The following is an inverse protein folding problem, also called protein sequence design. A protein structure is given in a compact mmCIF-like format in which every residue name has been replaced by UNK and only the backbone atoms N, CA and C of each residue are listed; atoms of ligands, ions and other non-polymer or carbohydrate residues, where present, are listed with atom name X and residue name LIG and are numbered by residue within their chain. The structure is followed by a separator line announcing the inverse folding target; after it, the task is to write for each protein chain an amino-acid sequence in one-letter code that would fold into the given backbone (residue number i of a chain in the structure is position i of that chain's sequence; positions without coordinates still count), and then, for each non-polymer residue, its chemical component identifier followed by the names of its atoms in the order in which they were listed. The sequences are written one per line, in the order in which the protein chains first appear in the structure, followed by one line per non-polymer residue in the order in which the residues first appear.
data_IF_056008737864
#
_entry.id   IF_056008737864
#
_cell.length_a   1.000
_cell.length_b   1.000
_cell.length_c   1.000
_cell.angle_alpha   90.00
_cell.angle_beta   90.00
_cell.angle_gamma   90.00
#
_symmetry.space_group_name_H-M   'P 1'
#
loop_
_entity.id
_entity.type
_entity.pdbx_description
1 polymer ?
#
# COMPACT_ATOMS: atom_id res chain seq x y z
N UNK A 1 18.18 17.99 3.76
CA UNK A 1 17.16 17.63 5.58
C UNK A 1 17.22 15.92 5.25
N UNK A 2 17.36 15.34 6.62
CA UNK A 2 16.73 14.06 6.44
C UNK A 2 15.44 13.84 5.91
N UNK A 3 15.42 13.04 5.27
CA UNK A 3 13.63 12.48 4.72
C UNK A 3 13.08 12.28 6.19
N UNK A 4 11.63 13.16 6.15
CA UNK A 4 10.89 12.18 6.73
C UNK A 4 10.62 10.98 6.78
N UNK A 5 11.29 9.91 8.22
CA UNK A 5 10.75 8.30 7.88
C UNK A 5 9.53 7.76 7.53
N UNK A 6 8.14 8.66 7.45
CA UNK A 6 6.94 7.78 7.42
C UNK A 6 6.65 8.01 6.05
N UNK A 7 5.54 7.27 5.56
CA UNK A 7 4.81 7.79 4.20
C UNK A 7 3.58 7.78 4.35
N UNK A 8 3.44 9.24 4.15
CA UNK A 8 1.87 10.01 4.88
C UNK A 8 1.44 10.10 3.18
N UNK A 9 1.66 9.44 2.07
CA UNK A 9 1.08 9.36 0.84
C UNK A 9 0.12 8.64 0.44
N UNK A 10 0.48 7.11 0.65
CA UNK A 10 0.17 5.98 0.67
C UNK A 10 -0.40 5.19 -1.25
N UNK A 11 -1.72 4.86 -1.39
CA UNK A 11 -2.24 4.84 -3.04
C UNK A 11 -2.38 6.15 -2.90
N UNK A 12 -2.66 7.35 -2.23
CA UNK A 12 -3.02 8.74 -2.77
C UNK A 12 -4.75 8.46 -3.24
N UNK A 13 -5.31 9.80 -3.82
CA UNK A 13 -6.34 9.97 -3.87
C UNK A 13 -7.11 8.93 -5.08
N UNK A 14 -6.34 8.29 -5.73
CA UNK A 14 -6.64 7.61 -6.43
C UNK A 14 -5.82 5.72 -6.47
N UNK A 15 -6.48 4.88 -5.61
CA UNK A 15 -5.90 3.89 -4.70
C UNK A 15 -5.88 2.90 -6.19
N UNK A 16 -4.84 2.04 -6.61
CA UNK A 16 -4.87 1.13 -7.70
C UNK A 16 -6.45 0.13 -7.51
N UNK A 17 -6.79 -0.51 -8.52
CA UNK A 17 -7.66 -1.64 -8.98
C UNK A 17 -7.31 -2.66 -8.22
N UNK A 18 -8.18 -3.09 -6.83
CA UNK A 18 -8.01 -4.57 -6.47
C UNK A 18 -8.26 -5.80 -7.34
N UNK A 19 -8.81 -5.44 -7.94
CA UNK A 19 -9.30 -6.73 -9.69
C UNK A 19 -9.33 -7.54 -8.26
N UNK A 20 -10.28 -7.87 -7.42
CA UNK A 20 -10.32 -9.49 -6.32
C UNK A 20 -10.85 -10.23 -7.40
N UNK A 21 -10.55 -11.90 -6.92
CA UNK A 21 -10.83 -12.54 -7.84
C UNK A 21 -12.16 -13.07 -7.29
N UNK A 22 -12.96 -13.55 -8.98
CA UNK A 22 -14.51 -13.60 -9.27
C UNK A 22 -15.21 -12.17 -8.89
N UNK A 23 -14.75 -11.03 -9.87
CA UNK A 23 -15.02 -9.62 -9.81
C UNK A 23 -15.82 -9.18 -8.53
N UNK A 24 -15.18 -9.37 -7.15
CA UNK A 24 -15.60 -9.56 -5.73
C UNK A 24 -15.34 -7.75 -6.04
N UNK A 25 -16.22 -7.16 -5.00
CA UNK A 25 -16.03 -5.87 -4.49
C UNK A 25 -15.39 -5.29 -3.50
N UNK A 26 -15.31 -6.37 -2.29
CA UNK A 26 -14.61 -6.38 -1.23
C UNK A 26 -14.08 -7.87 -1.04
N UNK A 27 -13.05 -7.84 -0.73
CA UNK A 27 -12.47 -8.93 0.18
C UNK A 27 -12.59 -8.93 1.92
N UNK A 28 -12.52 -10.07 2.29
CA UNK A 28 -13.37 -10.28 3.76
C UNK A 28 -12.05 -11.34 4.22
N UNK A 29 -11.75 -11.07 5.45
CA UNK A 29 -10.84 -11.76 6.20
C UNK A 29 -11.35 -12.08 7.51
N UNK A 30 -11.18 -12.73 7.72
CA UNK A 30 -11.75 -13.58 9.06
C UNK A 30 -10.01 -13.74 9.77
N UNK A 31 -9.63 -12.89 11.05
CA UNK A 31 -8.19 -13.56 11.35
C UNK A 31 -8.57 -13.72 12.88
N UNK A 32 -8.16 -15.35 13.17
CA UNK A 32 -8.28 -15.72 14.59
C UNK A 32 -7.49 -15.18 15.24
N UNK A 33 -6.80 -14.65 16.39
CA UNK A 33 -5.49 -14.65 17.52
C UNK A 33 -5.92 -15.54 18.08
N UNK A 34 -5.04 -17.11 17.89
CA UNK A 34 -4.86 -18.07 18.84
C UNK A 34 -3.45 -17.33 19.77
N UNK A 35 -3.97 -17.27 20.91
CA UNK A 35 -2.80 -16.67 22.09
C UNK A 35 -3.25 -17.10 23.08
N UNK A 36 -3.81 -18.12 23.73
CA UNK A 36 -4.12 -19.35 24.92
C UNK A 36 -2.89 -20.42 25.50
N UNK A 37 -1.97 -20.12 26.21
CA UNK A 37 -1.38 -20.29 26.53
C UNK A 37 0.14 -19.40 25.76
N UNK A 38 0.14 -18.61 25.14
CA UNK A 38 1.22 -17.51 24.58
C UNK A 38 1.13 -16.35 25.56
N UNK A 39 0.38 -16.23 26.40
CA UNK A 39 0.41 -15.22 27.12
C UNK A 39 1.58 -15.03 28.92
N UNK A 40 1.73 -13.53 29.41
CA UNK A 40 2.20 -13.25 30.06
C UNK A 40 2.06 -14.38 31.33
N UNK A 41 3.42 -15.43 31.86
CA UNK A 41 2.63 -16.26 33.04
C UNK A 41 3.81 -16.69 33.47
N UNK A 42 4.00 -16.62 34.77
CA UNK A 42 4.75 -17.02 35.66
C UNK A 42 5.54 -19.02 35.42
N UNK A 43 4.42 -19.43 34.88
CA UNK A 43 4.71 -21.17 34.42
C UNK A 43 5.59 -20.96 33.35
N UNK A 44 5.75 -19.63 32.41
CA UNK A 44 6.19 -19.90 31.10
C UNK A 44 7.60 -19.08 31.32
N UNK A 45 7.86 -18.91 32.87
CA UNK A 45 9.28 -18.09 33.31
C UNK A 45 9.28 -16.52 32.99
N UNK A 46 8.12 -15.76 33.02
CA UNK A 46 7.87 -14.46 32.74
C UNK A 46 7.87 -13.71 34.12
N UNK A 47 8.59 -12.78 34.54
CA UNK A 47 8.10 -12.27 35.53
C UNK A 47 7.19 -12.08 36.22
N UNK A 48 6.31 -12.07 35.57
CA UNK A 48 4.96 -11.65 36.03
C UNK A 48 3.52 -12.28 35.20
N UNK A 49 2.13 -12.16 35.65
CA UNK A 49 1.07 -12.53 35.03
C UNK A 49 0.82 -11.94 33.89
N UNK A 50 -0.06 -12.23 33.16
CA UNK A 50 -0.52 -11.10 32.06
C UNK A 50 -1.52 -10.30 32.73
N UNK A 51 -1.39 -9.01 32.05
CA UNK A 51 -2.63 -8.02 32.21
C UNK A 51 -3.71 -7.19 31.09
N UNK A 52 -3.05 -7.81 30.15
CA UNK A 52 -3.78 -7.19 28.97
C UNK A 52 -4.82 -7.78 28.63
N UNK A 53 -5.48 -7.26 27.69
CA UNK A 53 -6.70 -7.81 26.90
C UNK A 53 -8.07 -9.07 27.05
N UNK A 54 -8.60 -9.02 28.47
CA UNK A 54 -8.85 -9.68 29.20
C UNK A 54 -10.49 -8.83 29.79
N UNK A 55 -11.42 -10.11 30.15
CA UNK A 55 -12.19 -9.48 31.18
C UNK A 55 -12.18 -8.57 31.99
N UNK A 56 -11.15 -8.76 32.54
CA UNK A 56 -10.61 -8.22 34.38
C UNK A 56 -10.25 -6.79 33.98
N UNK A 57 -11.36 -5.59 33.31
CA UNK A 57 -10.47 -4.11 32.90
C UNK A 57 -9.49 -3.77 34.01
N UNK A 58 -8.39 -2.87 33.83
CA UNK A 58 -7.47 -2.76 34.32
C UNK A 58 -7.15 -3.19 35.06
N UNK A 59 -7.02 -4.55 35.26
CA UNK A 59 -6.02 -5.43 36.04
C UNK A 59 -4.56 -4.83 35.96
N UNK A 60 -4.06 -4.94 36.87
CA UNK A 60 -2.27 -5.12 36.94
C UNK A 60 -1.88 -6.58 36.91
N UNK A 61 -0.84 -6.50 36.49
CA UNK A 61 0.16 -7.73 36.53
C UNK A 61 0.98 -8.08 38.04
N UNK A 62 0.74 -9.23 38.34
CA UNK A 62 1.16 -9.98 39.58
C UNK A 62 3.10 -10.21 39.31
N UNK A 63 3.96 -9.40 39.98
CA UNK A 63 4.87 -9.79 39.56
C UNK A 63 5.40 -10.91 41.12
N UNK A 64 6.18 -11.85 40.27
CA UNK A 64 6.05 -13.02 40.97
C UNK A 64 4.75 -14.04 41.22
N UNK A 65 4.12 -14.15 40.93
CA UNK A 65 2.87 -14.83 41.29
C UNK A 65 1.74 -14.72 39.58
N UNK A 66 1.23 -16.27 40.30
CA UNK A 66 0.34 -16.89 38.95
C UNK A 66 -1.09 -15.80 39.30
N UNK A 67 -1.60 -15.64 38.34
CA UNK A 67 -3.24 -15.06 38.51
C UNK A 67 -4.14 -15.66 37.93
N UNK A 68 -4.91 -17.36 39.11
CA UNK A 68 -5.61 -18.10 38.49
C UNK A 68 -7.13 -17.65 37.97
N UNK A 69 -7.68 -16.24 38.00
CA UNK A 69 -8.60 -15.99 37.21
C UNK A 69 -8.21 -15.22 35.36
N UNK A 70 -6.98 -15.04 35.66
CA UNK A 70 -6.52 -14.39 34.67
C UNK A 70 -6.32 -16.06 33.63
N UNK A 71 -5.19 -17.07 33.69
CA UNK A 71 -5.24 -18.00 33.26
C UNK A 71 -6.51 -18.77 33.19
N UNK A 72 -7.69 -18.35 33.91
CA UNK A 72 -8.93 -19.37 33.55
C UNK A 72 -9.85 -18.55 32.42
N UNK A 73 -9.35 -17.38 32.44
CA UNK A 73 -10.00 -16.32 31.25
C UNK A 73 -9.22 -17.52 29.83
N UNK A 74 -7.93 -16.85 29.87
CA UNK A 74 -7.54 -17.87 28.49
C UNK A 74 -7.80 -19.34 28.69
N UNK A 75 -7.67 -20.24 29.88
CA UNK A 75 -8.51 -21.64 29.44
C UNK A 75 -9.59 -21.65 28.90
N UNK A 76 -10.90 -20.14 28.93
CA UNK A 76 -11.54 -20.51 28.38
C UNK A 76 -11.79 -20.53 26.95
N UNK A 77 -10.74 -19.56 26.54
CA UNK A 77 -10.60 -19.44 24.84
C UNK A 77 -10.02 -20.70 24.80
N UNK A 78 -9.03 -21.63 25.24
CA UNK A 78 -8.57 -22.82 23.89
C UNK A 78 -9.73 -23.77 24.69
N UNK A 79 -10.29 -24.31 25.71
CA UNK A 79 -11.51 -25.26 25.90
C UNK A 79 -13.19 -25.14 25.27
N UNK A 80 -13.24 -23.95 25.18
CA UNK A 80 -14.49 -23.35 25.34
C UNK A 80 -14.71 -22.11 23.79
N UNK A 81 -14.18 -21.32 23.99
CA UNK A 81 -14.41 -19.84 22.64
C UNK A 81 -13.67 -20.94 21.10
N UNK A 82 -12.26 -21.60 21.19
CA UNK A 82 -11.34 -21.84 20.07
C UNK A 82 -13.22 -22.80 19.57
N UNK A 83 -13.26 -24.09 20.14
CA UNK A 83 -14.60 -25.01 19.44
C UNK A 83 -15.56 -24.24 19.30
N UNK A 84 -16.27 -23.62 19.87
CA UNK A 84 -17.42 -22.44 19.53
C UNK A 84 -17.22 -21.95 18.08
N UNK A 85 -15.81 -20.93 17.96
CA UNK A 85 -15.60 -20.60 16.56
C UNK A 85 -15.34 -21.29 15.73
N UNK A 86 -14.42 -22.44 15.53
CA UNK A 86 -14.22 -23.53 14.65
C UNK A 86 -15.50 -24.40 14.46
N UNK A 87 -16.58 -24.72 14.84
CA UNK A 87 -17.85 -25.30 14.06
C UNK A 87 -18.28 -24.04 13.72
N UNK A 88 -17.97 -22.51 14.32
CA UNK A 88 -18.82 -21.30 12.85
C UNK A 88 -18.07 -21.16 11.63
N UNK A 89 -17.28 -21.17 11.85
CA UNK A 89 -15.79 -21.32 10.88
C UNK A 89 -15.30 -21.91 9.63
N UNK A 90 -15.77 -23.50 10.39
CA UNK A 90 -14.31 -24.41 9.39
C UNK A 90 -15.07 -24.43 8.13
N UNK A 91 -16.39 -23.75 7.67
CA UNK A 91 -16.26 -23.94 6.15
C UNK A 91 -15.63 -22.67 5.93
N UNK A 92 -15.47 -21.35 6.06
CA UNK A 92 -14.49 -20.04 5.57
C UNK A 92 -13.58 -20.43 5.34
N UNK A 93 -12.38 -19.65 4.39
CA UNK A 93 -11.38 -18.92 4.36
C UNK A 93 -10.90 -18.32 5.90
N UNK A 94 -10.33 -18.90 6.84
CA UNK A 94 -9.43 -18.21 7.99
C UNK A 94 -8.20 -18.19 8.32
N UNK A 95 -7.50 -16.78 8.15
CA UNK A 95 -6.36 -16.68 8.78
C UNK A 95 -6.30 -16.79 10.66
N UNK A 96 -5.11 -17.64 11.34
CA UNK A 96 -5.02 -17.96 12.68
C UNK A 96 -3.72 -17.23 12.35
N UNK A 97 -3.54 -16.07 13.66
CA UNK A 97 -2.44 -15.84 13.96
C UNK A 97 -2.01 -16.57 14.91
N UNK A 98 -1.30 -17.20 15.35
CA UNK A 98 -0.86 -18.59 16.18
C UNK A 98 0.50 -18.14 16.84
N UNK A 99 0.44 -17.66 18.18
CA UNK A 99 1.95 -17.52 19.08
C UNK A 99 2.26 -18.55 19.19
N UNK A 100 3.49 -18.95 18.68
CA UNK A 100 4.05 -20.46 18.28
C UNK A 100 4.07 -21.11 19.66
N UNK A 101 4.03 -20.81 20.97
CA UNK A 101 4.12 -21.39 22.41
C UNK A 101 2.96 -21.93 22.60
N UNK A 102 1.87 -21.01 21.85
CA UNK A 102 -0.10 -21.57 22.06
C UNK A 102 0.08 -22.64 21.56
N UNK A 103 0.62 -22.73 20.63
CA UNK A 103 0.34 -23.35 19.02
C UNK A 103 0.88 -25.00 19.83
N UNK A 104 2.20 -24.80 19.86
CA UNK A 104 2.67 -26.19 20.68
C UNK A 104 2.04 -26.23 22.36
N UNK A 105 1.28 -25.76 22.89
CA UNK A 105 0.11 -26.60 23.76
C UNK A 105 -0.86 -26.35 23.66
N UNK A 106 -1.27 -26.65 22.51
CA UNK A 106 -2.20 -26.96 22.15
C UNK A 106 -2.46 -27.72 20.41
N UNK A 107 -2.21 -29.27 20.35
CA UNK A 107 -2.04 -29.75 19.36
C UNK A 107 -3.16 -30.20 18.93
N UNK A 108 -4.15 -30.36 19.48
CA UNK A 108 -5.88 -30.65 19.07
C UNK A 108 -6.35 -29.52 18.37
N UNK A 109 -5.92 -28.34 18.89
CA UNK A 109 -7.12 -27.05 18.35
C UNK A 109 -5.86 -26.95 16.70
N UNK A 110 -4.25 -27.19 16.71
CA UNK A 110 -3.63 -26.83 15.80
C UNK A 110 -4.31 -28.65 14.84
N UNK A 111 -4.74 -28.94 15.17
CA UNK A 111 -4.90 -30.06 14.12
C UNK A 111 -6.27 -29.97 13.37
N UNK A 112 -7.39 -29.19 14.24
CA UNK A 112 -8.62 -28.84 13.87
C UNK A 112 -8.53 -27.65 12.79
N UNK A 113 -7.83 -26.27 13.24
CA UNK A 113 -7.44 -25.53 12.13
C UNK A 113 -6.70 -26.01 10.43
N UNK A 114 -6.04 -27.07 10.82
CA UNK A 114 -5.11 -27.94 9.49
C UNK A 114 -6.32 -28.36 8.89
N UNK A 115 -7.48 -29.24 9.63
CA UNK A 115 -8.31 -30.14 9.18
C UNK A 115 -9.36 -29.46 8.58
N UNK A 116 -9.75 -28.29 8.85
CA UNK A 116 -10.61 -26.72 7.94
C UNK A 116 -9.96 -26.43 6.99
N UNK A 117 -8.60 -26.11 6.94
CA UNK A 117 -7.58 -25.37 5.84
C UNK A 117 -7.64 -24.33 6.18
N UNK A 118 -7.42 -23.73 7.48
CA UNK A 118 -7.25 -22.37 7.37
C UNK A 118 -5.71 -21.93 7.61
N UNK A 119 -5.21 -21.01 7.32
CA UNK A 119 -4.14 -20.51 7.25
C UNK A 119 -4.01 -20.15 8.78
N UNK A 120 -2.14 -20.52 9.23
CA UNK A 120 -1.94 -20.44 10.01
C UNK A 120 -0.55 -19.82 9.68
N UNK A 121 -0.60 -18.21 10.62
CA UNK A 121 0.49 -17.51 10.29
C UNK A 121 1.04 -17.29 11.71
N UNK A 122 2.05 -16.67 11.33
CA UNK A 122 2.85 -16.38 13.06
C UNK A 122 2.57 -15.43 13.60
N UNK A 123 2.05 -15.51 14.61
CA UNK A 123 1.92 -14.25 15.60
C UNK A 123 2.84 -14.05 16.90
N UNK A 124 4.01 -14.23 16.33
CA UNK A 124 5.54 -14.59 17.32
C UNK A 124 5.36 -15.84 18.18
N UNK A 125 6.45 -15.64 19.15
CA UNK A 125 6.96 -16.93 19.72
C UNK A 125 6.07 -16.85 20.91
N UNK A 126 6.08 -15.86 21.93
CA UNK A 126 5.39 -15.55 22.97
C UNK A 126 4.58 -14.03 22.38
N UNK A 127 3.15 -13.41 23.62
CA UNK A 127 2.02 -12.53 23.27
C UNK A 127 3.27 -11.68 24.48
N UNK A 128 4.29 -10.81 23.79
CA UNK A 128 5.00 -9.68 24.93
C UNK A 128 5.60 -8.80 24.08
N UNK A 129 5.45 -7.30 24.55
CA UNK A 129 5.68 -6.40 24.34
C UNK A 129 7.21 -6.36 23.81
N UNK A 130 7.04 -5.89 22.67
CA UNK A 130 8.80 -5.85 21.86
C UNK A 130 9.41 -4.52 22.01
N UNK A 131 8.53 -3.27 22.50
CA UNK A 131 8.52 -1.91 21.69
C UNK A 131 10.06 -1.48 22.82
N UNK A 132 10.71 -2.00 23.41
CA UNK A 132 11.86 -2.29 24.56
C UNK A 132 12.87 -3.26 24.59
N UNK A 133 12.49 -4.43 23.76
CA UNK A 133 13.02 -5.38 23.62
C UNK A 133 15.12 -5.09 23.02
N UNK A 134 15.74 -5.28 23.37
CA UNK A 134 17.09 -5.42 22.70
C UNK A 134 16.87 -5.83 21.12
N UNK A 135 17.17 -5.14 20.50
CA UNK A 135 17.18 -5.86 18.53
C UNK A 135 17.59 -7.75 18.97
N UNK A 136 18.73 -8.01 19.32
CA UNK A 136 18.78 -9.65 18.93
C UNK A 136 17.83 -10.50 19.84
N UNK A 137 17.74 -10.06 21.22
CA UNK A 137 16.38 -10.58 21.24
C UNK A 137 15.23 -10.72 20.51
N UNK A 138 14.62 -9.62 19.76
CA UNK A 138 13.41 -9.82 19.01
C UNK A 138 13.68 -10.48 17.86
N UNK A 139 15.40 -10.88 17.31
CA UNK A 139 15.77 -11.86 16.00
C UNK A 139 15.61 -12.90 16.31
N UNK A 140 16.16 -13.27 17.47
CA UNK A 140 16.26 -14.40 18.60
C UNK A 140 15.15 -15.41 18.24
N UNK A 141 13.97 -14.54 19.02
CA UNK A 141 12.43 -14.57 19.66
C UNK A 141 11.59 -14.91 17.73
N UNK A 142 12.00 -14.29 16.94
CA UNK A 142 11.98 -14.15 15.64
C UNK A 142 12.33 -15.94 14.92
N UNK A 143 13.15 -16.00 14.97
CA UNK A 143 14.11 -17.32 14.62
C UNK A 143 13.06 -18.61 15.06
N UNK A 144 13.33 -18.54 16.62
CA UNK A 144 12.80 -19.65 17.33
C UNK A 144 10.82 -19.47 17.01
N UNK A 145 10.14 -18.60 16.69
CA UNK A 145 8.97 -18.71 16.36
C UNK A 145 8.95 -19.59 15.11
N UNK A 146 9.61 -18.94 14.12
CA UNK A 146 9.36 -20.01 12.99
C UNK A 146 9.84 -21.21 13.30
N UNK A 147 10.71 -21.86 13.87
CA UNK A 147 11.67 -23.35 13.91
C UNK A 147 10.36 -23.88 14.85
N UNK A 148 9.70 -23.45 15.90
CA UNK A 148 8.52 -23.71 16.58
C UNK A 148 7.26 -23.89 16.00
N UNK A 149 6.98 -22.96 14.99
CA UNK A 149 5.54 -22.96 14.82
C UNK A 149 5.82 -24.01 13.40
N UNK A 150 6.96 -24.16 12.78
CA UNK A 150 7.32 -25.38 11.54
C UNK A 150 7.50 -26.66 12.13
N UNK A 151 7.41 -27.13 13.30
CA UNK A 151 7.62 -28.14 14.46
C UNK A 151 6.49 -28.54 14.38
N UNK A 152 5.70 -27.78 15.17
CA UNK A 152 4.14 -27.98 15.38
C UNK A 152 3.26 -28.46 14.21
N UNK A 153 3.37 -27.33 13.08
CA UNK A 153 2.01 -27.25 12.09
C UNK A 153 2.98 -27.91 10.56
N UNK A 154 3.94 -28.17 11.22
CA UNK A 154 4.87 -29.29 9.83
C UNK A 154 5.02 -28.11 8.51
N UNK A 155 4.95 -26.98 8.39
CA UNK A 155 4.85 -26.08 7.52
C UNK A 155 5.76 -24.43 8.20
N UNK A 156 6.63 -24.34 7.38
CA UNK A 156 7.23 -22.84 8.07
C UNK A 156 5.80 -21.60 7.60
N UNK A 157 5.62 -20.60 8.60
CA UNK A 157 4.57 -19.50 8.17
C UNK A 157 4.68 -18.64 7.14
N UNK A 158 3.45 -18.52 6.30
CA UNK A 158 4.11 -17.41 5.41
C UNK A 158 3.33 -16.20 5.63
N UNK A 159 2.53 -15.71 6.95
CA UNK A 159 2.55 -14.64 6.97
C UNK A 159 3.47 -14.26 8.52
N UNK A 160 3.52 -12.98 8.67
CA UNK A 160 4.29 -12.61 10.09
C UNK A 160 3.27 -11.42 10.57
N UNK A 161 2.65 -11.41 11.77
CA UNK A 161 2.09 -10.52 12.82
C UNK A 161 2.47 -10.48 14.12
N UNK A 162 3.11 -9.75 14.69
CA UNK A 162 3.31 -9.34 16.53
C UNK A 162 2.30 -8.63 17.17
N UNK A 163 1.82 -7.54 16.68
CA UNK A 163 0.99 -6.88 17.04
C UNK A 163 1.27 -5.72 18.53
N UNK A 164 2.60 -6.49 18.96
CA UNK A 164 2.82 -5.65 19.40
C UNK A 164 4.58 -4.97 19.47
N UNK A 165 4.71 -4.76 18.43
CA UNK A 165 5.79 -4.95 17.68
C UNK A 165 6.42 -3.45 18.06
N UNK A 166 8.06 -3.66 17.76
CA UNK A 166 9.27 -2.88 18.05
C UNK A 166 9.30 -1.92 16.81
N UNK A 167 10.02 -1.06 16.52
CA UNK A 167 10.51 -0.26 15.17
C UNK A 167 11.03 -1.01 14.79
N UNK A 168 11.68 -2.25 14.95
CA UNK A 168 12.63 -3.08 14.02
C UNK A 168 11.74 -4.23 13.37
N UNK A 169 10.84 -4.85 14.73
CA UNK A 169 9.74 -5.87 13.85
C UNK A 169 9.41 -5.67 12.06
N UNK A 170 9.14 -4.95 11.41
CA UNK A 170 9.09 -5.15 9.92
C UNK A 170 10.11 -4.92 9.47
N UNK A 171 11.13 -4.89 9.57
CA UNK A 171 12.78 -5.23 8.79
C UNK A 171 13.29 -6.28 9.42
N UNK A 172 13.18 -6.75 10.80
CA UNK A 172 13.70 -7.78 10.94
C UNK A 172 12.81 -9.60 10.48
N UNK A 173 11.74 -9.16 10.15
CA UNK A 173 10.97 -9.86 9.17
C UNK A 173 11.40 -9.93 7.88
N UNK A 174 11.28 -9.00 6.92
CA UNK A 174 11.63 -8.73 5.88
C UNK A 174 13.56 -9.50 5.74
N UNK A 175 13.79 -9.04 6.48
CA UNK A 175 15.16 -9.64 6.63
C UNK A 175 15.66 -10.87 6.64
N UNK A 176 14.38 -12.20 7.15
CA UNK A 176 14.28 -13.61 7.09
C UNK A 176 14.30 -14.23 5.66
N UNK A 177 13.29 -13.33 4.68
CA UNK A 177 13.28 -13.57 3.60
C UNK A 177 12.16 -14.53 3.79
N UNK A 178 11.41 -15.28 4.66
CA UNK A 178 10.61 -15.86 5.16
C UNK A 178 9.27 -15.80 4.35
N UNK A 179 8.97 -14.47 5.26
CA UNK A 179 7.39 -13.82 4.75
C UNK A 179 6.65 -13.64 3.74
N UNK A 180 5.60 -13.77 3.15
CA UNK A 180 4.99 -13.44 1.67
C UNK A 180 4.05 -12.24 2.30
N UNK A 181 3.76 -12.31 3.52
CA UNK A 181 3.47 -10.85 4.02
C UNK A 181 3.57 -10.61 5.73
N UNK A 182 3.95 -8.89 5.75
CA UNK A 182 3.75 -8.56 7.24
C UNK A 182 2.81 -7.75 7.68
N UNK A 183 1.54 -7.77 8.81
CA UNK A 183 0.20 -7.91 9.00
C UNK A 183 0.72 -6.25 10.25
N UNK A 184 2.12 -6.00 10.42
CA UNK A 184 2.09 -5.36 11.62
C UNK A 184 2.06 -3.60 11.08
N UNK A 185 0.62 -3.24 10.66
CA UNK A 185 0.63 -2.66 10.23
C UNK A 185 -1.00 -1.70 9.97
N UNK A 186 -1.38 -0.63 10.17
CA UNK A 186 -2.74 -0.40 10.23
C UNK A 186 -2.93 0.83 9.22
N UNK A 187 -2.34 1.35 8.54
CA UNK A 187 -2.19 2.12 7.26
C UNK A 187 -2.73 2.36 6.63
N UNK A 188 -3.44 1.23 5.82
CA UNK A 188 -4.42 1.48 4.19
C UNK A 188 -5.31 -0.13 4.56
N UNK A 189 -6.72 0.56 3.70
CA UNK A 189 -7.55 -0.45 3.08
C UNK A 189 -7.17 -1.85 2.23
N UNK A 190 -5.89 -1.23 1.37
CA UNK A 190 -5.16 -1.88 0.58
C UNK A 190 -3.60 -2.87 1.19
N UNK A 191 -3.44 -3.59 0.55
CA UNK A 191 -2.06 -3.99 0.72
C UNK A 191 -0.62 -2.79 -0.17
N UNK A 192 0.24 -2.73 0.25
CA UNK A 192 1.36 -2.22 -0.39
C UNK A 192 2.43 -2.64 0.13
N UNK A 193 4.20 -2.05 -0.86
CA UNK A 193 5.16 -2.77 -0.32
C UNK A 193 5.81 -1.49 0.12
N UNK A 194 6.81 -2.35 1.35
CA UNK A 194 7.43 -1.54 1.36
C UNK A 194 9.00 -2.06 0.98
N UNK A 195 10.58 -0.87 1.03
CA UNK A 195 11.26 -1.21 0.58
C UNK A 195 12.35 -0.78 1.71
N UNK A 196 13.21 -1.98 2.86
CA UNK A 196 13.61 -1.69 3.50
C UNK A 196 15.20 -2.51 3.44
N UNK A 197 15.84 -1.81 2.95
CA UNK A 197 17.35 -2.27 2.52
C UNK A 197 17.44 -3.35 0.75
N UNK A 198 17.69 -4.13 1.06
CA UNK A 198 17.62 -4.59 -0.28
C UNK A 198 16.89 -5.37 -0.46
N UNK A 199 15.79 -5.73 0.81
CA UNK A 199 14.67 -6.56 0.87
C UNK A 199 13.22 -5.64 0.41
N UNK A 200 12.39 -6.18 -0.51
CA UNK A 200 11.15 -5.58 -0.34
C UNK A 200 10.16 -6.44 0.17
N UNK A 201 9.08 -6.01 0.81
CA UNK A 201 8.22 -6.90 1.85
C UNK A 201 7.01 -5.77 1.15
N UNK A 202 5.65 -7.18 1.02
CA UNK A 202 4.64 -6.74 1.00
C UNK A 202 3.77 -6.37 2.59
N UNK A 203 3.53 -5.99 2.90
CA UNK A 203 2.30 -4.95 3.80
C UNK A 203 0.77 -5.49 3.57
N UNK A 204 0.28 -6.31 4.10
CA UNK A 204 -1.29 -6.33 4.30
C UNK A 204 -1.50 -5.93 5.83
N UNK A 205 -2.03 -4.56 5.80
CA UNK A 205 -2.75 -4.12 6.93
C UNK A 205 -3.88 -5.02 7.70
N UNK A 206 -3.44 -4.98 9.05
CA UNK A 206 -4.34 -5.47 9.65
C UNK A 206 -5.29 -4.29 10.53
N UNK A 207 -6.10 -4.36 11.34
CA UNK A 207 -7.38 -3.50 12.16
C UNK A 207 -7.18 -4.01 13.85
N UNK A 208 -7.49 -2.45 14.36
CA UNK A 208 -7.91 -2.40 15.52
C UNK A 208 -9.23 -2.24 15.76
N UNK A 209 -9.59 -1.51 14.93
CA UNK A 209 -11.29 -0.88 14.89
C UNK A 209 -12.19 -2.01 15.15
N UNK A 210 -12.45 -2.66 13.70
CA UNK A 210 -12.95 -3.89 13.66
C UNK A 210 -12.56 -5.04 14.42
N UNK A 211 -12.42 -4.99 15.62
CA UNK A 211 -11.42 -6.46 16.28
C UNK A 211 -12.01 -5.91 17.55
N UNK A 212 -12.61 -7.42 18.42
CA UNK A 212 -13.09 -7.91 18.95
C UNK A 212 -12.54 -7.78 20.52
N UNK A 213 -11.15 -7.25 20.50
CA UNK A 213 -10.32 -6.70 21.50
C UNK A 213 -11.20 -5.86 21.88
N UNK A 214 -11.58 -4.99 21.87
CA UNK A 214 -12.66 -3.39 21.97
C UNK A 214 -13.56 -4.30 22.77
N UNK A 215 -13.61 -5.15 23.28
CA UNK A 215 -14.36 -5.54 24.41
C UNK A 215 -13.89 -5.66 25.53
N UNK A 216 -12.52 -5.78 25.56
CA UNK A 216 -11.91 -5.35 26.60
C UNK A 216 -10.99 -4.45 26.83
N UNK A 217 -10.80 -3.40 26.22
CA UNK A 217 -10.39 -2.03 26.27
C UNK A 217 -11.33 -1.02 26.55
N UNK A 218 -11.06 0.29 27.38
CA UNK A 218 -11.97 1.32 27.86
C UNK A 218 -12.75 1.64 25.94
N UNK A 219 -13.83 2.38 26.15
CA UNK A 219 -14.14 3.48 25.55
C UNK A 219 -14.85 1.96 24.43
N UNK A 220 -14.45 1.24 24.60
CA UNK A 220 -15.03 -0.27 23.55
C UNK A 220 -16.28 -0.94 23.26
N UNK A 221 -16.76 -1.75 23.38
CA UNK A 221 -18.08 -2.50 22.86
C UNK A 221 -18.11 -3.50 24.41
N UNK A 222 -19.34 -2.96 24.30
CA UNK A 222 -20.35 -3.82 26.07
C UNK A 222 -21.42 -4.33 25.20
N UNK A 223 -21.64 -4.49 24.18
CA UNK A 223 -22.52 -5.30 23.83
C UNK A 223 -22.00 -6.46 22.48
N UNK A 224 -22.50 -7.59 22.15
CA UNK A 224 -22.42 -7.62 20.73
C UNK A 224 -22.94 -7.31 19.69
N UNK A 225 -24.09 -6.46 20.03
CA UNK A 225 -24.91 -5.65 19.14
C UNK A 225 -24.06 -4.36 18.58
N UNK A 226 -23.29 -3.58 19.47
CA UNK A 226 -22.19 -2.67 18.99
C UNK A 226 -21.53 -3.31 18.25
N UNK A 227 -21.08 -4.55 18.15
CA UNK A 227 -19.86 -5.11 17.16
C UNK A 227 -20.31 -5.13 16.13
N UNK A 228 -21.31 -5.95 16.49
CA UNK A 228 -22.92 -6.38 14.86
C UNK A 228 -22.58 -4.95 13.88
N UNK A 229 -23.33 -4.25 14.29
CA UNK A 229 -23.31 -2.39 13.68
C UNK A 229 -22.08 -2.03 13.48
N UNK A 230 -20.87 -1.96 14.43
CA UNK A 230 -20.20 -1.55 13.60
C UNK A 230 -19.26 -2.05 12.84
N UNK A 231 -19.53 -3.66 12.66
CA UNK A 231 -18.83 -4.63 10.98
C UNK A 231 -19.93 -4.46 10.10
N UNK A 232 -21.25 -3.93 10.02
CA UNK A 232 -22.22 -4.09 8.96
C UNK A 232 -21.56 -2.30 8.48
N UNK A 233 -21.57 -1.60 9.29
CA UNK A 233 -21.35 -0.05 8.52
C UNK A 233 -20.05 -0.09 8.26
N UNK A 234 -18.98 -0.94 8.98
CA UNK A 234 -17.59 -0.70 8.09
C UNK A 234 -17.81 -1.78 6.74
N UNK A 235 -18.64 -2.88 6.73
CA UNK A 235 -18.54 -3.55 5.35
C UNK A 235 -19.14 -2.69 4.68
N UNK A 236 -20.42 -2.43 4.76
CA UNK A 236 -21.42 -1.33 3.85
C UNK A 236 -20.63 0.07 3.29
N UNK A 237 -19.85 0.56 4.07
CA UNK A 237 -18.65 1.49 3.37
C UNK A 237 -17.58 1.35 2.33
N UNK A 238 -16.88 0.33 2.97
CA UNK A 238 -16.07 -0.42 2.35
C UNK A 238 -16.44 -1.23 0.84
N UNK A 239 -17.80 -1.70 0.90
CA UNK A 239 -18.18 -2.32 -0.27
C UNK A 239 -19.21 -1.48 -1.24
N UNK A 240 -19.20 -0.32 -0.56
CA UNK A 240 -19.71 0.36 -1.80
C UNK A 240 -18.89 1.36 -1.98
N UNK A 241 -17.43 1.57 -1.68
CA UNK A 241 -15.94 2.26 -2.34
C UNK A 241 -15.54 1.07 -3.06
N UNK A 242 -15.95 -0.34 -3.13
CA UNK A 242 -15.16 -0.89 -3.90
C UNK A 242 -14.14 -1.69 -3.95
N UNK A 243 -13.48 -2.22 -4.22
CA UNK A 243 -11.93 -3.03 -4.53
C UNK A 243 -11.35 -2.62 -3.48
N UNK A 244 -11.90 -2.68 -2.02
CA UNK A 244 -11.04 -2.48 -0.64
C UNK A 244 -11.44 -4.03 0.34
N UNK A 245 -10.44 -3.52 0.89
CA UNK A 245 -10.19 -5.52 2.04
C UNK A 245 -10.72 -4.89 3.44
N UNK A 246 -11.10 -5.74 3.81
CA UNK A 246 -11.68 -5.46 5.38
C UNK A 246 -11.18 -6.79 6.14
N UNK A 247 -10.66 -6.69 7.34
CA UNK A 247 -10.22 -7.71 8.52
C UNK A 247 -10.90 -7.74 9.61
N UNK A 248 -11.37 -8.71 10.14
CA UNK A 248 -12.18 -8.99 11.22
C UNK A 248 -11.07 -9.68 12.26
N UNK A 249 -10.53 -8.55 13.47
CA UNK A 249 -10.12 -9.76 14.58
C UNK A 249 -10.71 -10.08 15.51
N UNK A 250 -10.78 -10.89 15.67
CA UNK A 250 -11.18 -12.05 16.85
C UNK A 250 -10.29 -12.77 17.98
N UNK A 251 -10.65 -13.04 18.84
CA UNK A 251 -9.59 -14.01 20.03
C UNK A 251 -10.68 -15.19 20.66
N UNK A 252 -10.05 -15.58 20.76
CA UNK A 252 -11.03 -16.90 21.43
C UNK A 252 -11.81 -16.85 22.36
N UNK A 253 -10.44 -16.29 23.53
CA UNK A 253 -11.54 -16.04 25.06
C UNK A 253 -12.32 -14.81 25.15
N UNK A 254 -12.61 -13.81 23.94
CA UNK A 254 -13.34 -12.54 23.74
C UNK A 254 -14.53 -12.67 22.77
N UNK A 255 -14.49 -13.09 21.54
CA UNK A 255 -15.65 -13.42 20.76
C UNK A 255 -16.12 -14.74 20.90
N UNK A 256 -15.62 -15.63 21.50
CA UNK A 256 -15.71 -17.21 21.88
C UNK A 256 -17.42 -17.09 23.00
N UNK A 257 -17.35 -15.86 23.88
CA UNK A 257 -18.25 -16.28 24.22
C UNK A 257 -19.36 -15.83 23.50
N UNK A 258 -20.44 -16.76 24.47
CA UNK A 258 -21.63 -17.07 23.91
C UNK A 258 -22.35 -16.08 23.35
N UNK A 259 -22.82 -14.75 23.81
CA UNK A 259 -23.19 -13.33 23.48
C UNK A 259 -21.92 -12.57 22.24
N UNK A 260 -21.72 -12.26 22.30
CA UNK A 260 -20.42 -12.44 21.17
C UNK A 260 -20.36 -13.23 20.17
N UNK A 261 -20.30 -14.23 20.22
CA UNK A 261 -20.52 -15.35 19.00
C UNK A 261 -21.49 -15.26 18.11
N UNK A 262 -22.55 -14.85 18.91
CA UNK A 262 -23.81 -14.70 18.14
C UNK A 262 -23.75 -13.36 17.08
N UNK A 263 -23.29 -12.16 17.28
CA UNK A 263 -22.90 -11.12 16.98
C UNK A 263 -21.97 -11.41 15.33
N UNK A 264 -21.33 -12.20 15.73
CA UNK A 264 -20.34 -12.36 14.61
C UNK A 264 -20.71 -13.51 13.56
N UNK A 265 -21.83 -14.57 14.27
CA UNK A 265 -22.78 -15.13 13.27
C UNK A 265 -23.47 -14.81 12.18
N UNK A 266 -24.16 -13.28 12.83
CA UNK A 266 -24.92 -12.68 12.01
C UNK A 266 -24.10 -11.75 11.24
N UNK A 267 -23.31 -11.39 11.36
CA UNK A 267 -22.87 -10.55 10.65
C UNK A 267 -21.84 -11.76 9.41
N UNK A 268 -21.35 -12.57 9.86
CA UNK A 268 -21.33 -13.64 8.53
C UNK A 268 -22.30 -13.87 7.53
N UNK A 269 -23.61 -14.05 8.40
CA UNK A 269 -25.30 -14.31 7.61
C UNK A 269 -25.25 -13.07 6.78
N UNK A 270 -24.61 -11.39 6.62
CA UNK A 270 -24.98 -10.66 6.43
C UNK A 270 -24.00 -10.39 5.20
N UNK A 271 -23.02 -10.72 5.18
CA UNK A 271 -22.28 -10.38 4.78
C UNK A 271 -22.15 -11.36 3.60
N UNK A 272 -22.65 -12.89 3.79
CA UNK A 272 -23.09 -13.67 2.49
C UNK A 272 -23.96 -13.45 1.99
N UNK A 273 -24.54 -12.64 2.60
CA UNK A 273 -26.19 -12.55 1.80
C UNK A 273 -25.85 -11.37 0.38
N UNK A 274 -24.72 -10.66 0.44
CA UNK A 274 -24.24 -9.77 -0.81
C UNK A 274 -23.38 -10.46 -1.62
N UNK A 275 -23.31 -10.08 -2.41
CA UNK A 275 -23.29 -10.55 -3.85
C UNK A 275 -21.77 -9.69 -4.18
N UNK A 276 -20.58 -10.33 -4.73
CA UNK A 276 -19.44 -9.78 -5.10
C UNK A 276 -18.93 -10.19 -3.87
N UNK A 277 -18.76 -10.31 -2.71
CA UNK A 277 -17.56 -11.04 -1.78
C UNK A 277 -17.07 -12.17 -1.53
N UNK A 278 -15.97 -11.45 -1.63
CA UNK A 278 -14.56 -12.44 -1.22
C UNK A 278 -14.05 -13.09 -0.02
N UNK A 279 -14.38 -13.54 0.49
CA UNK A 279 -13.60 -14.37 1.69
C UNK A 279 -12.50 -14.84 1.86
N UNK A 280 -11.25 -14.64 1.92
CA UNK A 280 -10.21 -14.68 1.88
C UNK A 280 -8.85 -15.21 3.20
N UNK A 281 -8.34 -15.65 2.97
CA UNK A 281 -6.99 -15.53 3.66
C UNK A 281 -6.25 -14.64 3.42
N UNK A 282 -4.96 -14.16 4.60
CA UNK A 282 -4.56 -13.31 4.25
C UNK A 282 -3.14 -13.65 3.58
N UNK A 283 -2.89 -14.83 2.87
CA UNK A 283 -2.28 -15.33 1.97
C UNK A 283 -2.51 -15.16 0.67
N UNK A 284 -3.63 -15.68 0.46
CA UNK A 284 -4.52 -15.37 -0.52
C UNK A 284 -4.60 -14.16 -1.00
N UNK A 285 -5.17 -13.27 -0.10
CA UNK A 285 -4.96 -11.42 -0.44
C UNK A 285 -3.48 -11.16 -0.79
N UNK A 286 -2.46 -11.67 -0.25
CA UNK A 286 -1.05 -11.17 -0.37
C UNK A 286 -0.74 -12.02 -1.67
N UNK A 287 -1.18 -13.08 -2.10
CA UNK A 287 -0.63 -13.70 -3.44
C UNK A 287 -0.93 -13.22 -4.65
N UNK A 288 -2.58 -12.72 -4.53
CA UNK A 288 -3.18 -12.02 -5.47
C UNK A 288 -2.82 -10.57 -5.38
N UNK A 289 -2.62 -9.81 -4.65
CA UNK A 289 -1.71 -8.28 -4.65
C UNK A 289 -0.81 -8.77 -5.16
N UNK A 290 0.45 -9.39 -4.77
CA UNK A 290 1.74 -9.47 -5.14
C UNK A 290 1.91 -9.66 -7.02
N UNK A 291 0.76 -10.60 -7.05
CA UNK A 291 0.59 -10.94 -9.05
C UNK A 291 0.22 -9.97 -9.68
N UNK A 292 -0.94 -8.86 -9.18
CA UNK A 292 -1.89 -8.12 -10.08
C UNK A 292 -0.89 -6.64 -10.03
N UNK A 293 0.04 -6.55 -8.60
CA UNK A 293 0.86 -5.04 -8.36
C UNK A 293 2.26 -5.53 -7.89
N UNK A 294 2.76 -6.24 -8.60
CA UNK A 294 4.07 -6.70 -8.45
C UNK A 294 5.01 -5.33 -8.20
N UNK A 295 6.15 -5.74 -7.06
CA UNK A 295 6.48 -4.33 -6.66
C UNK A 295 7.80 -4.05 -7.11
N UNK A 296 7.78 -2.84 -8.00
CA UNK A 296 8.90 -2.57 -9.14
C UNK A 296 10.15 -1.21 -8.25
N UNK A 297 11.06 -1.74 -8.11
CA UNK A 297 12.25 -0.67 -7.29
C UNK A 297 12.62 0.46 -8.49
N UNK A 298 11.52 1.43 -8.14
CA UNK A 298 12.05 2.73 -8.71
C UNK A 298 13.41 3.05 -8.29
N UNK A 299 14.67 3.22 -9.33
CA UNK A 299 15.97 3.58 -9.56
C UNK A 299 15.87 5.30 -9.10
N UNK A 300 16.07 5.04 -7.28
CA UNK A 300 16.33 6.78 -7.03
C UNK A 300 16.93 7.17 -7.53
N UNK A 301 16.91 8.37 -8.43
CA UNK A 301 17.58 9.66 -8.85
C UNK A 301 19.11 10.34 -8.06
N UNK A 302 18.48 10.65 -7.10
CA UNK A 302 19.79 10.86 -6.03
C UNK A 302 21.27 9.19 -6.20
N UNK A 303 20.55 8.33 -6.23
CA UNK A 303 21.62 6.74 -6.72
C UNK A 303 22.08 6.37 -7.74
N UNK A 304 21.56 7.08 -8.70
CA UNK A 304 22.07 6.97 -10.13
C UNK A 304 23.33 7.49 -10.70
N UNK A 305 24.21 6.50 -11.17
CA UNK A 305 25.38 7.65 -11.46
C UNK A 305 25.12 8.10 -12.64
N UNK A 306 25.63 9.08 -13.66
CA UNK A 306 25.16 10.02 -14.33
C UNK A 306 24.85 8.93 -15.61
N UNK A 307 25.71 8.18 -15.92
CA UNK A 307 24.85 7.64 -17.41
C UNK A 307 23.54 7.12 -17.09
N UNK A 308 23.71 5.91 -16.01
CA UNK A 308 22.09 5.80 -15.89
C UNK A 308 20.80 6.60 -15.58
N UNK A 309 21.65 7.86 -14.84
CA UNK A 309 20.43 9.02 -14.38
C UNK A 309 20.43 9.50 -15.92
N UNK A 310 21.22 10.12 -16.98
CA UNK A 310 21.00 10.60 -18.30
C UNK A 310 20.03 9.65 -19.03
N UNK A 311 20.29 8.16 -18.95
CA UNK A 311 19.54 7.24 -19.84
C UNK A 311 18.41 7.28 -19.20
N UNK A 312 17.35 7.18 -18.00
CA UNK A 312 16.62 7.45 -17.95
C UNK A 312 15.88 8.38 -17.46
N UNK A 313 16.05 9.79 -17.45
CA UNK A 313 15.61 11.26 -17.46
C UNK A 313 15.79 11.82 -18.28
N UNK A 314 17.04 11.49 -19.22
CA UNK A 314 16.99 12.10 -20.51
C UNK A 314 15.84 12.66 -21.88
N UNK A 315 15.19 11.61 -21.56
CA UNK A 315 14.07 11.98 -22.39
C UNK A 315 12.97 12.63 -21.84
N UNK A 316 13.10 13.18 -20.34
CA UNK A 316 11.94 14.08 -20.16
C UNK A 316 11.75 15.14 -20.49
N UNK A 317 12.66 15.88 -20.66
CA UNK A 317 12.81 17.42 -21.81
C UNK A 317 12.74 16.75 -23.70
N UNK A 318 11.96 16.81 -24.36
CA UNK A 318 11.88 16.05 -25.46
C UNK A 318 13.42 16.43 -26.00
N UNK A 319 14.11 15.06 -26.58
CA UNK A 319 15.44 15.13 -27.55
C UNK A 319 16.54 16.56 -26.58
N UNK A 320 16.29 16.01 -25.68
CA UNK A 320 17.19 17.29 -24.43
C UNK A 320 18.52 16.15 -23.27
N UNK A 321 19.40 15.82 -23.94
CA UNK A 321 19.54 15.08 -22.51
C UNK A 321 20.28 15.87 -21.68
N UNK A 322 20.64 16.74 -22.14
CA UNK A 322 21.76 18.05 -21.18
C UNK A 322 21.45 18.58 -20.27
N UNK A 323 20.20 18.47 -19.86
CA UNK A 323 19.30 18.96 -19.21
C UNK A 323 19.38 18.27 -17.71
N UNK A 324 18.69 16.79 -18.43
CA UNK A 324 19.40 15.73 -17.31
C UNK A 324 20.78 15.68 -16.88
N UNK A 325 21.90 15.75 -17.96
CA UNK A 325 23.02 15.63 -17.33
C UNK A 325 23.85 16.89 -16.05
N UNK A 326 23.01 17.93 -16.83
CA UNK A 326 23.04 19.45 -15.63
C UNK A 326 22.66 19.71 -14.66
N UNK A 327 21.53 18.37 -14.37
CA UNK A 327 20.99 18.31 -13.18
C UNK A 327 21.59 17.09 -12.04
N UNK A 328 21.99 15.98 -12.90
CA UNK A 328 23.32 15.39 -12.14
C UNK A 328 24.30 16.14 -11.58
N UNK A 329 24.60 17.08 -12.20
CA UNK A 329 25.58 17.75 -11.52
C UNK A 329 25.38 18.54 -10.36
N UNK A 330 24.16 18.80 -10.04
CA UNK A 330 23.61 19.83 -8.90
C UNK A 330 23.41 18.69 -7.37
N UNK A 331 24.51 18.09 -7.53
CA UNK A 331 24.55 17.11 -6.49
C UNK A 331 23.19 17.00 -5.66
N UNK A 332 22.65 15.88 -6.42
CA UNK A 332 21.47 14.90 -6.01
C UNK A 332 20.96 14.33 -4.45
N UNK A 333 19.85 14.79 -3.83
CA UNK A 333 20.09 14.21 -2.47
C UNK A 333 18.41 13.54 -2.94
N UNK A 334 18.06 12.65 -1.21
CA UNK A 334 16.73 12.25 -1.29
C UNK A 334 15.78 13.40 -1.21
N UNK A 335 16.15 14.19 -1.45
CA UNK A 335 14.42 15.60 -1.89
C UNK A 335 14.39 15.07 -3.73
N UNK A 336 15.38 14.92 -3.90
CA UNK A 336 15.02 14.77 -5.60
C UNK A 336 14.68 13.53 -6.11
N UNK A 337 14.46 12.43 -5.76
CA UNK A 337 13.98 11.05 -5.32
C UNK A 337 12.73 11.49 -5.45
N UNK A 338 11.59 12.50 -5.60
CA UNK A 338 10.20 12.55 -5.85
C UNK A 338 10.27 13.30 -7.27
N UNK A 339 8.93 13.15 -8.15
CA UNK A 339 8.89 13.64 -9.03
C UNK A 339 8.53 14.79 -9.39
N UNK A 340 8.20 15.79 -7.87
CA UNK A 340 8.35 17.12 -7.61
C UNK A 340 9.90 18.30 -7.40
N UNK A 341 10.54 16.78 -6.61
CA UNK A 341 12.06 17.45 -6.38
C UNK A 341 12.63 17.69 -7.65
N UNK A 342 12.85 16.39 -8.54
CA UNK A 342 13.93 16.30 -9.52
C UNK A 342 13.06 17.59 -10.96
N UNK A 343 11.88 17.41 -10.87
CA UNK A 343 11.21 18.35 -11.67
C UNK A 343 11.90 19.57 -11.49
N UNK A 344 12.43 19.78 -10.08
CA UNK A 344 12.56 21.15 -9.71
C UNK A 344 14.31 21.37 -10.20
N UNK A 345 15.00 20.44 -10.12
CA UNK A 345 16.78 20.36 -10.35
C UNK A 345 16.12 20.58 -11.81
N UNK A 346 15.38 19.80 -12.73
CA UNK A 346 15.80 19.94 -14.16
C UNK A 346 15.52 21.23 -14.27
N UNK A 347 14.17 21.84 -14.02
CA UNK A 347 13.59 23.06 -14.23
C UNK A 347 15.06 24.41 -13.88
N UNK A 348 15.57 24.27 -12.75
CA UNK A 348 16.61 24.61 -12.39
C UNK A 348 17.72 25.11 -13.81
N UNK A 349 17.85 23.68 -14.32
CA UNK A 349 19.06 23.52 -15.64
C UNK A 349 18.16 24.30 -16.77
N UNK A 350 17.04 23.91 -17.61
CA UNK A 350 16.75 24.58 -18.39
C UNK A 350 16.54 25.81 -18.22
N UNK A 351 16.23 26.17 -17.10
CA UNK A 351 15.73 28.31 -16.63
C UNK A 351 17.10 28.98 -16.57
N UNK A 352 18.54 28.09 -16.37
CA UNK A 352 19.36 29.01 -16.50
C UNK A 352 20.13 28.54 -17.35
N UNK A 353 19.76 28.45 -18.87
CA UNK A 353 20.45 28.06 -20.06
C UNK A 353 19.84 29.35 -20.83
N UNK A 354 20.82 29.67 -21.93
CA UNK A 354 20.57 30.70 -22.63
C UNK A 354 19.68 31.06 -23.93
N UNK A 355 18.74 31.70 -24.21
CA UNK A 355 17.47 31.71 -25.12
C UNK A 355 17.87 30.40 -25.90
N UNK A 356 19.03 30.36 -27.24
CA UNK A 356 19.30 30.16 -28.13
C UNK A 356 19.00 28.26 -27.97
N UNK A 357 19.48 27.58 -26.20
CA UNK A 357 19.21 26.37 -25.94
C UNK A 357 18.06 26.28 -25.27
N UNK A 358 17.68 27.10 -24.79
CA UNK A 358 15.98 26.56 -24.37
C UNK A 358 14.88 27.23 -25.83
N UNK A 359 15.18 27.80 -26.99
CA UNK A 359 14.24 27.27 -28.33
C UNK A 359 15.05 26.26 -28.84
N UNK A 360 15.65 25.75 -28.49
CA UNK A 360 16.29 24.44 -29.00
C UNK A 360 15.77 23.17 -28.86
N UNK A 361 15.24 23.24 -27.27
CA UNK A 361 14.37 22.36 -26.49
C UNK A 361 12.90 22.73 -27.19
N UNK A 362 12.27 23.86 -26.99
CA UNK A 362 10.71 24.03 -27.81
C UNK A 362 11.02 23.38 -29.48
N UNK A 363 11.84 23.95 -30.11
CA UNK A 363 12.00 23.01 -31.45
C UNK A 363 12.01 21.80 -31.76
N UNK A 364 12.32 21.09 -30.55
CA UNK A 364 12.56 19.36 -30.34
C UNK A 364 11.06 18.83 -30.18
N UNK A 365 10.05 19.74 -29.78
CA UNK A 365 8.43 19.12 -29.44
C UNK A 365 8.11 19.31 -30.93
N UNK A 366 7.64 18.36 -31.00
CA UNK A 366 6.59 17.63 -32.28
C UNK A 366 5.38 18.63 -32.43
N UNK A 367 4.79 18.86 -33.48
CA UNK A 367 3.67 19.86 -33.90
C UNK A 367 2.23 18.91 -32.80
N UNK A 368 1.47 19.44 -32.34
CA UNK A 368 0.23 19.06 -31.99
C UNK A 368 -0.44 18.49 -33.40
N UNK A 369 -1.10 17.32 -33.34
CA UNK A 369 -1.80 16.95 -34.98
C UNK A 369 -1.15 16.89 -36.46
N UNK A 370 0.33 17.52 -35.86
CA UNK A 370 1.04 18.04 -37.33
C UNK A 370 1.44 16.64 -38.05
N UNK A 371 2.49 16.35 -39.26
CA UNK A 371 2.65 15.74 -39.88
C UNK A 371 3.32 14.59 -39.56
N UNK A 372 4.24 15.16 -37.93
CA UNK A 372 5.08 13.38 -37.32
C UNK A 372 3.92 13.05 -37.08
N UNK A 373 2.73 13.45 -36.59
CA UNK A 373 1.55 12.47 -35.83
C UNK A 373 1.31 11.68 -36.80
N UNK A 374 0.69 12.63 -37.82
CA UNK A 374 0.29 11.47 -39.53
C UNK A 374 1.07 10.34 -39.41
N UNK A 375 2.55 10.40 -39.42
CA UNK A 375 3.64 9.80 -39.68
C UNK A 375 3.85 8.44 -39.01
N UNK A 376 3.20 9.00 -37.90
CA UNK A 376 3.73 7.96 -36.85
C UNK A 376 4.68 7.76 -36.06
N UNK A 377 5.47 9.13 -36.54
CA UNK A 377 7.16 9.52 -36.08
C UNK A 377 7.33 10.07 -34.84
N UNK A 378 6.07 10.55 -34.05
CA UNK A 378 6.53 10.63 -32.54
C UNK A 378 7.06 9.87 -31.42
N UNK A 379 7.89 10.30 -30.93
CA UNK A 379 8.19 9.40 -29.23
C UNK A 379 6.79 9.14 -28.61
N UNK A 380 7.32 7.65 -27.61
CA UNK A 380 6.05 7.09 -26.98
C UNK A 380 5.46 7.94 -25.88
N UNK A 381 5.92 8.68 -25.27
CA UNK A 381 5.13 9.57 -24.75
C UNK A 381 4.88 10.59 -25.14
N UNK A 382 5.04 11.21 -26.46
CA UNK A 382 4.75 12.08 -27.36
C UNK A 382 3.28 11.67 -28.13
N UNK A 383 3.43 10.36 -28.30
CA UNK A 383 2.28 9.55 -28.95
C UNK A 383 1.25 9.32 -27.33
N UNK A 384 1.60 8.95 -26.12
CA UNK A 384 0.77 8.68 -24.97
C UNK A 384 -0.68 9.91 -24.80
N UNK A 385 0.53 11.43 -24.74
CA UNK A 385 0.33 12.50 -24.45
C UNK A 385 -1.05 13.23 -25.61
N UNK A 386 -0.71 12.70 -26.77
CA UNK A 386 -1.70 13.72 -27.56
C UNK A 386 -3.12 12.57 -27.71
N UNK A 387 -2.87 11.54 -27.86
CA UNK A 387 -3.89 10.42 -27.26
C UNK A 387 -4.98 10.78 -25.96
N UNK A 388 -4.49 11.13 -25.17
CA UNK A 388 -4.79 11.65 -23.78
C UNK A 388 -6.46 12.73 -24.07
N UNK A 389 -5.66 13.36 -24.91
CA UNK A 389 -6.14 14.61 -25.28
C UNK A 389 -7.35 14.26 -26.52
N UNK A 390 -7.36 13.08 -27.07
CA UNK A 390 -8.25 12.83 -28.58
C UNK A 390 -7.86 13.51 -29.55
N UNK A 391 -6.53 13.60 -29.74
CA UNK A 391 -6.05 14.25 -31.42
C UNK A 391 -5.49 13.12 -32.10
N UNK A 392 -5.67 12.10 -32.03
CA UNK A 392 -5.76 10.81 -32.51
C UNK A 392 -6.74 10.35 -33.16
N UNK A 393 -8.12 10.89 -32.79
CA UNK A 393 -9.45 10.99 -33.38
C UNK A 393 -10.15 11.97 -33.85
N UNK A 394 -8.85 13.40 -34.41
CA UNK A 394 -9.10 14.41 -35.39
C UNK A 394 -10.29 14.31 -36.68
N UNK A 395 -11.57 14.38 -36.52
CA UNK A 395 -12.21 15.32 -37.99
C UNK A 395 -11.20 15.45 -39.24
N UNK A 396 -11.67 15.37 -40.40
CA UNK A 396 -10.76 16.02 -41.06
C UNK A 396 -10.95 17.87 -41.44
N UNK A 397 -11.88 18.18 -40.75
CA UNK A 397 -12.15 19.32 -40.77
C UNK A 397 -11.56 20.21 -39.48
N UNK A 398 -11.47 19.35 -38.38
CA UNK A 398 -10.62 19.55 -37.03
C UNK A 398 -9.15 19.81 -37.43
N UNK A 399 -8.61 18.55 -38.50
CA UNK A 399 -7.49 18.47 -38.47
C UNK A 399 -6.74 19.41 -39.73
N UNK A 400 -7.91 20.10 -40.32
CA UNK A 400 -7.60 20.90 -41.31
C UNK A 400 -6.76 22.33 -40.54
N UNK A 401 -8.04 22.79 -39.35
CA UNK A 401 -7.97 24.32 -38.30
C UNK A 401 -7.19 23.70 -37.79
N UNK A 402 -6.14 22.67 -36.93
CA UNK A 402 -4.98 22.32 -35.87
C UNK A 402 -3.98 22.82 -36.97
N UNK A 403 -3.96 22.17 -38.23
CA UNK A 403 -2.70 22.74 -39.29
C UNK A 403 -2.59 24.29 -39.70
N UNK A 404 -3.71 24.77 -40.12
CA UNK A 404 -4.19 26.19 -40.15
C UNK A 404 -3.52 26.79 -39.19
N UNK A 405 -3.76 26.25 -37.24
CA UNK A 405 -3.29 27.38 -36.55
C UNK A 405 -1.99 27.08 -35.93
N UNK A 406 -1.29 25.93 -36.19
CA UNK A 406 0.54 25.43 -35.83
C UNK A 406 0.86 26.23 -37.18
N UNK A 407 0.32 26.30 -38.72
CA UNK A 407 1.57 26.83 -39.26
C UNK A 407 1.64 28.51 -39.07
N UNK A 408 0.10 29.59 -38.80
CA UNK A 408 -0.08 30.46 -38.53
C UNK A 408 1.17 30.96 -36.88
N UNK A 409 1.08 29.95 -35.90
CA UNK A 409 1.65 30.24 -35.02
C UNK A 409 2.97 29.97 -35.17
N UNK A 410 4.03 28.82 -36.12
CA UNK A 410 5.08 28.79 -36.63
C UNK A 410 6.19 30.27 -36.93
N UNK A 411 4.68 30.80 -38.04
CA UNK A 411 5.24 31.78 -38.88
C UNK A 411 5.42 33.04 -38.04
N UNK A 412 4.41 33.17 -36.98
CA UNK A 412 4.28 34.42 -36.47
C UNK A 412 5.44 34.20 -34.98
N UNK A 413 5.93 32.91 -34.55
CA UNK A 413 6.83 33.21 -33.17
C UNK A 413 8.36 32.33 -33.22
N UNK A 414 8.18 31.65 -34.56
CA UNK A 414 9.41 30.56 -34.81
C UNK A 414 9.44 29.38 -34.35
N UNK A 415 9.12 29.29 -33.01
CA UNK A 415 8.99 27.83 -32.99
C UNK A 415 7.33 27.20 -32.94
N UNK A 416 7.31 25.53 -32.50
CA UNK A 416 6.01 25.03 -32.51
C UNK A 416 4.79 25.44 -31.52
N UNK A 417 3.91 25.26 -31.16
CA UNK A 417 2.86 25.68 -30.50
C UNK A 417 3.15 24.26 -29.51
N UNK A 418 3.37 24.47 -28.16
CA UNK A 418 3.24 23.56 -27.32
C UNK A 418 2.32 23.90 -25.93
N UNK A 419 1.88 23.07 -25.19
CA UNK A 419 1.02 22.65 -24.60
C UNK A 419 0.82 21.39 -23.87
N UNK A 420 0.78 21.49 -22.32
CA UNK A 420 0.44 20.01 -21.53
C UNK A 420 -0.90 19.42 -22.00
N UNK A 421 -0.99 18.72 -22.73
CA UNK A 421 -2.15 18.01 -23.33
C UNK A 421 -2.67 17.21 -22.31
N UNK A 422 -2.33 17.02 -21.47
CA UNK A 422 -3.51 16.24 -19.96
C UNK A 422 -3.35 17.25 -19.13
N UNK A 423 -3.77 18.44 -19.17
CA UNK A 423 -4.32 18.96 -18.44
C UNK A 423 -5.70 20.05 -19.16
N UNK A 424 -5.78 19.12 -20.56
CA UNK A 424 -6.66 20.34 -21.53
C UNK A 424 -7.66 18.86 -22.68
N UNK A 425 -9.05 19.55 -22.77
CA UNK A 425 -9.55 18.96 -23.54
C UNK A 425 -9.09 19.23 -25.24
N UNK A 426 -9.64 18.75 -26.43
CA UNK A 426 -9.66 19.00 -27.33
C UNK A 426 -10.11 21.05 -27.99
N UNK A 427 -11.10 21.08 -26.78
CA UNK A 427 -11.81 22.68 -27.13
C UNK A 427 -10.96 23.63 -26.36
N UNK A 428 -10.24 23.49 -25.55
CA UNK A 428 -9.35 24.22 -24.39
C UNK A 428 -7.78 24.52 -25.17
N UNK A 429 -7.51 23.13 -26.11
CA UNK A 429 -6.39 23.44 -26.94
C UNK A 429 -6.65 24.40 -27.76
N UNK A 430 -8.04 24.75 -28.22
CA UNK A 430 -8.29 25.04 -29.29
C UNK A 430 -8.32 26.73 -28.95
N UNK A 431 -9.24 26.53 -27.92
CA UNK A 431 -9.01 28.08 -27.33
C UNK A 431 -7.48 28.83 -27.10
N UNK A 432 -6.74 27.85 -26.06
CA UNK A 432 -5.36 28.46 -25.69
C UNK A 432 -4.34 28.54 -27.44
N UNK A 433 -5.19 28.02 -28.10
CA UNK A 433 -4.11 28.48 -29.52
C UNK A 433 -5.02 29.63 -29.87
N UNK A 434 -6.04 30.24 -29.98
CA UNK A 434 -6.39 31.43 -30.45
C UNK A 434 -5.95 33.02 -29.32
N UNK A 435 -6.14 32.30 -28.52
CA UNK A 435 -5.38 33.26 -27.37
C UNK A 435 -4.08 33.73 -27.29
N UNK A 436 -2.98 32.37 -27.29
CA UNK A 436 -1.82 32.62 -27.71
C UNK A 436 -1.76 33.11 -28.61
N UNK A 437 -1.88 32.88 -29.80
CA UNK A 437 -1.77 33.84 -31.03
C UNK A 437 -1.58 35.26 -30.95
N UNK A 438 -2.24 35.78 -30.18
CA UNK A 438 -2.41 37.37 -29.69
C UNK A 438 -1.60 37.54 -28.76
N UNK A 439 -0.26 36.93 -27.94
CA UNK A 439 0.90 37.12 -27.64
C UNK A 439 1.73 38.29 -28.68
N UNK A 440 2.84 38.82 -27.91
CA UNK A 440 4.08 39.07 -27.93
C UNK A 440 5.22 38.32 -28.19
N UNK A 441 6.33 38.20 -28.74
CA UNK A 441 6.77 37.10 -28.54
C UNK A 441 7.52 36.31 -27.46
N UNK A 442 7.98 37.38 -26.62
CA UNK A 442 8.29 37.25 -25.41
C UNK A 442 7.65 36.96 -24.19
N UNK A 443 6.37 37.40 -24.23
CA UNK A 443 5.32 36.69 -23.53
C UNK A 443 4.90 35.12 -23.87
N UNK A 444 5.14 35.11 -25.43
CA UNK A 444 4.52 33.73 -25.89
C UNK A 444 6.18 32.62 -25.37
N UNK A 445 6.89 33.38 -25.99
CA UNK A 445 8.70 32.16 -25.14
C UNK A 445 8.49 31.70 -23.86
N UNK A 446 7.50 32.88 -23.16
CA UNK A 446 8.07 32.73 -21.53
C UNK A 446 6.52 31.25 -21.18
N UNK A 447 5.72 31.91 -22.04
CA UNK A 447 4.57 30.67 -21.47
C UNK A 447 5.26 29.15 -22.06
N UNK A 448 5.61 29.10 -23.61
CA UNK A 448 6.01 28.22 -24.48
C UNK A 448 7.01 27.30 -23.30
N UNK A 449 7.93 27.95 -22.88
CA UNK A 449 8.79 27.45 -21.70
C UNK A 449 8.60 26.61 -20.61
N UNK A 450 6.97 27.71 -19.91
CA UNK A 450 6.50 26.89 -19.00
C UNK A 450 5.44 25.83 -18.66
N UNK A 451 5.04 25.47 -20.43
CA UNK A 451 4.27 24.68 -20.87
C UNK A 451 5.00 23.36 -21.46
N UNK A 452 6.31 23.29 -21.36
CA UNK A 452 7.66 22.53 -21.18
C UNK A 452 7.61 21.67 -20.37
N UNK A 453 7.76 22.78 -18.85
CA UNK A 453 8.14 22.64 -17.76
C UNK A 453 6.90 22.19 -17.18
N UNK A 454 5.67 21.99 -17.38
CA UNK A 454 4.64 20.99 -16.92
C UNK A 454 4.47 19.61 -17.50
N UNK A 455 5.07 19.32 -18.77
CA UNK A 455 4.89 18.08 -19.64
C UNK A 455 6.31 17.25 -18.79
N UNK A 456 7.36 18.34 -18.63
CA UNK A 456 8.13 17.79 -17.48
C UNK A 456 7.69 17.03 -16.41
N UNK A 457 6.86 17.68 -15.53
CA UNK A 457 6.40 17.39 -14.76
C UNK A 457 5.08 15.95 -14.46
N UNK A 458 4.25 16.19 -15.82
CA UNK A 458 3.65 14.91 -15.76
C UNK A 458 4.32 13.51 -15.78
N UNK A 459 5.43 13.75 -16.42
CA UNK A 459 6.40 12.89 -16.78
C UNK A 459 6.92 11.91 -15.85
N UNK A 460 7.81 13.04 -15.10
CA UNK A 460 8.20 12.60 -13.97
C UNK A 460 6.82 11.86 -12.99
N UNK A 461 6.00 12.21 -12.91
CA UNK A 461 4.64 11.83 -12.19
C UNK A 461 4.19 10.59 -12.55
N UNK A 462 4.41 9.80 -13.91
CA UNK A 462 4.60 8.40 -14.04
C UNK A 462 5.63 7.81 -13.95
N UNK A 463 7.16 8.27 -13.78
CA UNK A 463 8.29 7.18 -13.07
C UNK A 463 8.73 7.55 -11.76
N UNK A 464 7.91 8.36 -11.34
CA UNK A 464 8.46 8.59 -9.41
C UNK A 464 7.21 8.90 -8.84
N UNK A 465 7.69 8.51 -7.16
CA UNK A 465 6.53 8.94 -6.59
C UNK A 465 6.61 10.85 -6.56
N UNK A 466 5.16 10.43 -5.88
CA UNK A 466 4.45 12.35 -5.75
C UNK A 466 5.49 13.41 -5.00
#
# INVERSE_FOLDING_TARGET
MQRYPRDMTGHGAEPPAADWPGDARIAVQIVLNYEEGGENNILHGDAASEAFLSEIVGSAAWPGQRHWNMESIYEYGARAGFWRLHRMLACLPVTVYGIATALARGPEQVAAMQDAGWEIASHGLKWIDYKDAPEDVERADMIEAIRLHTEVTGTPPRGWYTGRCSVNTVRLAAETGQFSYVADSYADDLPYWVEIGRHDQLIVPYTLDANDMRFATPQGFNAGAQFLDYLKASFDTLYREGGRMMSIGLHCRLIGRPGRAEALRQFIDYAQAHDGVWFATRSQIADHWAAQHPHQRIARPSQLDRDAFVATYGGVFEHSPWIAAGAHGLELGPAHDTALGLHNALCRVFRSAGDDARLGVLNAHPDLAGKLAAAKRLTPDSTAEQASAGLDALTDAERAAFQAQNAAYLDRFGFPFIIAVRDHDKAGIMAAFAARLQNDRATELAEACRQVERIALHRLRAMLPR
#
